data_IF_142970092129
#
_entry.id   IF_142970092129
#
_cell.length_a   1.000
_cell.length_b   1.000
_cell.length_c   1.000
_cell.angle_alpha   90.00
_cell.angle_beta   90.00
_cell.angle_gamma   90.00
#
_symmetry.space_group_name_H-M   'P 1'
#
loop_
_entity.id
_entity.type
_entity.pdbx_description
1 polymer ?
#
# COMPACT_ATOMS: atom_id res chain seq x y z
N UNK A 1 -9.68 -28.54 7.60
CA UNK A 1 -9.29 -27.47 7.28
C UNK A 1 -9.82 -27.07 5.62
N UNK A 2 -10.75 -26.10 5.27
CA UNK A 2 -11.05 -25.94 3.89
C UNK A 2 -9.46 -25.62 2.85
N UNK A 3 -9.51 -26.41 2.06
CA UNK A 3 -8.10 -25.81 1.54
C UNK A 3 -8.73 -24.80 -0.24
N UNK A 4 -8.13 -23.67 -0.41
CA UNK A 4 -8.78 -22.67 -1.02
C UNK A 4 -8.26 -22.59 -2.39
N UNK A 5 -8.26 -22.88 -3.62
CA UNK A 5 -7.28 -22.70 -4.53
C UNK A 5 -7.83 -21.83 -5.90
N UNK A 6 -7.80 -21.05 -6.56
CA UNK A 6 -7.92 -20.10 -7.36
C UNK A 6 -7.40 -20.32 -8.68
N UNK A 7 -7.76 -21.15 -10.09
CA UNK A 7 -6.95 -20.98 -10.67
C UNK A 7 -6.69 -19.68 -11.49
N UNK A 8 -5.27 -19.29 -12.00
CA UNK A 8 -4.79 -18.30 -12.11
C UNK A 8 -4.74 -17.01 -11.00
N UNK A 9 -5.19 -17.49 -10.51
CA UNK A 9 -4.91 -16.20 -8.79
C UNK A 9 -3.53 -16.57 -8.36
N UNK A 10 -3.15 -15.32 -7.91
CA UNK A 10 -1.81 -15.55 -6.57
C UNK A 10 -2.91 -15.70 -5.48
N UNK A 11 -1.77 -16.25 -4.59
CA UNK A 11 -2.41 -16.62 -2.89
C UNK A 11 -2.78 -15.70 -1.82
N UNK A 12 -1.73 -14.71 -2.26
CA UNK A 12 -1.79 -13.60 -1.33
C UNK A 12 -3.15 -12.57 -2.10
N UNK A 13 -3.29 -12.43 -3.41
CA UNK A 13 -4.76 -11.86 -3.83
C UNK A 13 -6.14 -12.52 -2.91
N UNK A 14 -5.87 -13.35 -3.21
CA UNK A 14 -7.34 -14.76 -2.67
C UNK A 14 -7.70 -14.85 -1.30
N UNK A 15 -6.09 -14.46 -0.08
CA UNK A 15 -6.44 -14.10 0.56
C UNK A 15 -6.55 -12.34 1.25
N UNK A 16 -6.45 -11.79 0.28
CA UNK A 16 -6.97 -10.44 0.56
C UNK A 16 -8.39 -10.17 0.18
N UNK A 17 -8.30 -10.50 -0.67
CA UNK A 17 -9.74 -10.84 -1.00
C UNK A 17 -11.45 -10.90 -0.27
N UNK A 18 -10.66 -12.22 0.29
CA UNK A 18 -11.16 -13.06 1.53
C UNK A 18 -10.91 -12.24 2.81
N UNK A 19 -10.19 -11.69 3.18
CA UNK A 19 -9.81 -10.97 4.65
C UNK A 19 -11.01 -9.51 3.96
N UNK A 20 -11.08 -8.61 2.89
CA UNK A 20 -12.06 -7.93 2.85
C UNK A 20 -13.33 -8.15 2.78
N UNK A 21 -13.82 -9.29 2.37
CA UNK A 21 -15.19 -10.06 2.81
C UNK A 21 -15.50 -10.67 4.30
N UNK A 22 -14.54 -10.98 4.64
CA UNK A 22 -14.61 -10.79 6.72
C UNK A 22 -14.87 -9.84 6.84
N UNK A 23 -13.67 -9.12 6.76
CA UNK A 23 -13.87 -7.23 7.43
C UNK A 23 -15.02 -6.89 6.87
N UNK A 24 -15.85 -6.99 5.85
CA UNK A 24 -17.21 -6.35 5.60
C UNK A 24 -18.10 -6.75 6.14
N UNK A 25 -18.18 -7.64 6.63
CA UNK A 25 -19.50 -8.62 7.90
C UNK A 25 -19.06 -8.16 9.06
N UNK A 26 -18.22 -7.80 9.87
CA UNK A 26 -18.17 -6.94 10.54
C UNK A 26 -17.38 -8.25 11.76
N UNK A 27 -16.04 -8.74 11.03
CA UNK A 27 -15.47 -9.81 11.85
C UNK A 27 -14.13 -9.18 11.38
N UNK A 28 -13.43 -10.14 12.48
CA UNK A 28 -11.59 -9.77 12.07
C UNK A 28 -11.24 -11.13 11.94
N UNK A 29 -9.66 -10.57 10.82
CA UNK A 29 -9.07 -11.64 10.40
C UNK A 29 -7.83 -11.96 10.93
N UNK A 30 -6.98 -12.79 10.93
CA UNK A 30 -6.24 -13.33 11.23
C UNK A 30 -5.40 -14.08 9.95
N UNK A 31 -4.16 -13.45 9.38
CA UNK A 31 -3.28 -13.95 8.04
C UNK A 31 -2.48 -14.42 9.04
N UNK A 32 -1.70 -15.97 8.86
CA UNK A 32 -0.53 -16.30 9.41
C UNK A 32 0.41 -16.62 8.38
N UNK A 33 1.39 -15.91 8.27
CA UNK A 33 2.58 -15.85 6.48
C UNK A 33 3.56 -15.15 6.94
N UNK A 34 4.74 -15.42 6.13
CA UNK A 34 6.36 -15.05 6.60
C UNK A 34 5.97 -13.74 5.34
N UNK A 35 5.12 -13.78 4.67
CA UNK A 35 5.10 -12.55 3.17
C UNK A 35 4.84 -11.73 4.05
N UNK A 36 5.53 -10.33 3.57
CA UNK A 36 5.67 -8.61 3.94
C UNK A 36 4.55 -7.97 3.43
N UNK A 37 4.12 -8.55 2.14
CA UNK A 37 3.06 -7.88 1.44
C UNK A 37 1.88 -7.73 2.10
N UNK A 38 1.37 -8.96 3.09
CA UNK A 38 0.29 -8.85 3.80
C UNK A 38 0.20 -7.67 4.90
N UNK A 39 1.53 -6.87 4.82
CA UNK A 39 1.30 -6.00 5.74
C UNK A 39 0.27 -4.37 5.15
N UNK A 40 0.46 -4.54 4.17
CA UNK A 40 -0.89 -4.12 3.23
C UNK A 40 -2.27 -4.03 3.79
N UNK A 41 -3.03 -5.18 4.42
CA UNK A 41 -3.95 -5.43 4.59
C UNK A 41 -4.13 -5.55 6.34
N UNK A 42 -3.20 -4.73 6.96
CA UNK A 42 -3.28 -4.69 8.39
C UNK A 42 -4.07 -3.15 8.92
N UNK A 43 -4.68 -3.71 9.49
CA UNK A 43 -5.97 -2.94 10.14
C UNK A 43 -6.35 -2.53 11.39
N UNK A 44 -7.63 -2.07 12.02
CA UNK A 44 -7.72 -2.34 13.51
C UNK A 44 -8.46 -3.24 13.60
N UNK A 45 -9.15 -4.38 12.49
CA UNK A 45 -9.82 -5.34 12.02
C UNK A 45 -8.71 -6.37 11.75
N UNK A 46 -7.56 -6.45 10.89
CA UNK A 46 -6.79 -7.23 10.58
C UNK A 46 -5.25 -7.22 11.22
N UNK A 47 -4.84 -8.41 11.77
CA UNK A 47 -3.64 -8.67 12.22
C UNK A 47 -3.00 -9.99 11.36
N UNK A 48 -1.58 -9.54 11.66
CA UNK A 48 -0.74 -10.85 10.64
C UNK A 48 0.12 -11.99 12.19
N UNK A 49 0.19 -12.41 11.89
CA UNK A 49 0.84 -13.54 12.65
C UNK A 49 2.13 -13.74 11.59
N UNK A 50 3.59 -13.40 12.16
CA UNK A 50 4.57 -13.64 11.25
C UNK A 50 6.01 -14.50 11.74
N UNK A 51 6.61 -15.37 11.23
CA UNK A 51 7.92 -15.23 12.25
C UNK A 51 8.85 -14.47 12.80
N UNK A 52 9.29 -14.85 13.68
CA UNK A 52 10.20 -13.82 14.33
C UNK A 52 11.60 -14.63 14.27
N UNK A 53 12.66 -15.04 13.40
CA UNK A 53 13.58 -15.79 13.35
C UNK A 53 14.60 -16.12 14.19
N UNK A 54 15.34 -14.45 15.07
CA UNK A 54 15.61 -14.61 15.83
C UNK A 54 15.33 -15.22 17.60
N UNK A 55 14.33 -15.44 17.08
CA UNK A 55 13.13 -16.00 18.59
C UNK A 55 12.85 -17.75 18.48
N UNK A 56 12.83 -17.66 17.36
CA UNK A 56 12.45 -19.44 16.58
C UNK A 56 10.88 -19.42 17.27
N UNK A 57 9.65 -18.86 16.83
CA UNK A 57 9.04 -18.37 16.95
C UNK A 57 8.08 -17.32 16.09
N UNK A 58 6.45 -17.85 16.00
CA UNK A 58 5.72 -17.03 15.29
C UNK A 58 5.18 -15.95 16.70
N UNK A 59 4.92 -14.43 16.13
CA UNK A 59 4.49 -13.38 16.91
C UNK A 59 3.15 -12.53 16.03
N UNK A 60 2.11 -11.98 16.53
CA UNK A 60 1.04 -11.06 16.24
C UNK A 60 2.11 -9.81 16.06
N UNK A 61 1.74 -8.97 14.86
CA UNK A 61 1.96 -8.29 14.40
C UNK A 61 0.81 -7.30 14.06
N UNK A 62 0.70 -5.76 14.47
CA UNK A 62 -0.37 -5.53 14.65
C UNK A 62 -0.50 -4.17 13.94
N UNK A 63 -1.36 -2.91 13.74
CA UNK A 63 -0.95 -1.58 13.48
C UNK A 63 -0.24 -1.40 13.94
N UNK A 64 -0.46 -0.83 15.65
CA UNK A 64 0.98 -0.57 16.11
C UNK A 64 1.57 -0.69 16.14
N UNK A 65 2.02 -2.39 15.71
CA UNK A 65 3.47 -2.45 15.41
C UNK A 65 3.82 -1.73 14.08
N UNK A 66 3.26 -2.09 13.10
CA UNK A 66 3.32 -1.44 12.08
C UNK A 66 3.90 0.32 11.83
N UNK A 67 2.78 0.93 12.55
CA UNK A 67 2.96 2.75 13.09
C UNK A 67 4.27 2.71 13.32
N UNK A 68 4.55 1.82 14.40
CA UNK A 68 5.75 1.77 15.31
C UNK A 68 7.36 2.42 14.51
N UNK A 69 6.91 0.67 13.30
CA UNK A 69 8.01 0.63 13.10
C UNK A 69 8.58 1.54 12.14
N UNK A 70 7.49 1.58 10.65
CA UNK A 70 7.13 2.81 9.37
C UNK A 70 6.64 3.92 9.94
N UNK A 71 6.53 4.74 10.75
CA UNK A 71 5.86 6.00 11.38
C UNK A 71 4.48 6.22 10.26
N UNK A 72 4.27 5.59 9.59
CA UNK A 72 2.84 6.01 8.65
C UNK A 72 1.94 4.68 8.62
N UNK A 73 0.70 4.80 8.24
CA UNK A 73 0.01 3.60 8.14
C UNK A 73 -0.19 2.71 6.91
N UNK A 74 -0.61 1.25 6.33
CA UNK A 74 -0.30 0.47 5.21
C UNK A 74 -0.77 1.37 3.62
N UNK A 75 -1.87 2.03 3.74
CA UNK A 75 -2.38 3.01 2.73
C UNK A 75 -1.69 3.91 2.44
N UNK A 76 -1.02 4.76 3.09
CA UNK A 76 0.09 5.80 3.22
C UNK A 76 1.28 5.09 2.70
N UNK A 77 1.76 4.26 3.03
CA UNK A 77 3.06 3.54 2.91
C UNK A 77 2.84 3.19 0.92
N UNK A 78 2.14 2.49 1.20
CA UNK A 78 1.61 1.85 -0.50
C UNK A 78 1.60 3.27 -1.81
N UNK A 79 0.67 4.14 -0.51
CA UNK A 79 0.62 5.57 -1.68
C UNK A 79 2.43 6.13 -1.89
N UNK A 80 2.76 6.07 -1.05
CA UNK A 80 4.06 6.63 -0.91
C UNK A 80 4.84 5.90 -1.92
N UNK A 81 5.03 4.32 -1.92
CA UNK A 81 6.08 3.41 -3.11
C UNK A 81 5.43 3.84 -4.36
N UNK A 82 4.27 3.62 -4.44
CA UNK A 82 3.68 4.15 -6.06
C UNK A 82 4.40 5.49 -6.21
N UNK A 83 4.73 6.77 -5.51
CA UNK A 83 4.81 7.64 -6.02
C UNK A 83 6.70 7.79 -6.36
N UNK A 84 7.60 7.47 -5.15
CA UNK A 84 9.04 7.09 -5.16
C UNK A 84 9.71 6.59 -5.27
N UNK A 85 8.72 4.99 -5.90
CA UNK A 85 9.04 4.08 -6.33
C UNK A 85 9.52 3.26 -5.40
N UNK A 86 9.93 1.53 -5.66
CA UNK A 86 10.56 0.51 -4.63
C UNK A 86 11.20 -0.50 -5.20
N UNK A 87 12.35 0.06 -4.90
CA UNK A 87 13.68 -0.94 -5.58
C UNK A 87 13.74 -2.34 -5.75
N UNK A 88 13.04 -2.69 -4.36
CA UNK A 88 13.19 -4.44 -4.25
C UNK A 88 11.89 -5.13 -5.36
N UNK A 89 10.97 -3.90 -5.92
CA UNK A 89 9.84 -4.89 -6.57
C UNK A 89 10.30 -3.91 -8.02
N UNK A 90 11.55 -3.21 -8.11
CA UNK A 90 12.15 -2.98 -9.44
C UNK A 90 11.19 -2.10 -10.06
N UNK A 91 10.28 -1.20 -8.94
CA UNK A 91 9.29 -0.43 -9.52
C UNK A 91 9.73 1.34 -9.58
N UNK A 92 9.86 1.69 -11.05
CA UNK A 92 10.75 2.91 -10.42
C UNK A 92 9.55 4.69 -10.47
N UNK A 93 10.22 4.92 -9.32
CA UNK A 93 9.05 5.92 -8.70
C UNK A 93 9.23 7.78 -9.66
N UNK A 94 8.34 8.61 -9.76
CA UNK A 94 8.08 9.34 -10.67
C UNK A 94 9.23 10.78 -10.90
N UNK A 95 10.17 10.58 -10.07
CA UNK A 95 11.60 11.20 -10.53
C UNK A 95 12.20 11.09 -11.38
N UNK A 96 12.26 10.33 -12.13
CA UNK A 96 12.91 10.13 -13.27
C UNK A 96 12.02 11.22 -14.35
N UNK A 97 10.59 11.11 -14.74
CA UNK A 97 9.91 11.85 -15.06
C UNK A 97 9.84 13.32 -14.51
N UNK A 98 9.98 13.87 -13.20
CA UNK A 98 9.66 14.85 -12.82
C UNK A 98 10.95 14.72 -11.57
N UNK A 99 12.09 15.27 -11.93
CA UNK A 99 12.85 15.55 -10.66
C UNK A 99 12.78 15.72 -9.28
N UNK A 100 12.10 16.96 -9.35
CA UNK A 100 11.41 17.62 -8.24
C UNK A 100 10.61 17.06 -7.35
N UNK A 101 10.03 16.04 -8.08
CA UNK A 101 8.79 15.09 -7.09
C UNK A 101 9.45 14.12 -6.37
N UNK A 102 10.13 14.24 -5.33
CA UNK A 102 10.79 13.19 -4.46
C UNK A 102 9.82 13.14 -2.92
N UNK A 103 10.26 12.73 -2.31
CA UNK A 103 9.85 11.74 -1.24
C UNK A 103 9.11 13.12 -0.01
N UNK A 104 10.02 14.40 -0.33
CA UNK A 104 9.78 15.17 0.62
C UNK A 104 8.36 15.98 0.32
N UNK A 105 7.93 15.89 -1.04
CA UNK A 105 6.87 16.21 -1.59
C UNK A 105 5.65 15.26 -1.71
N UNK A 106 5.96 13.86 -1.90
CA UNK A 106 5.07 13.07 -1.89
C UNK A 106 4.35 13.01 -0.29
N UNK A 107 5.19 13.19 0.79
CA UNK A 107 4.87 12.82 2.59
C UNK A 107 4.03 13.76 2.52
N UNK A 108 4.30 15.30 1.98
CA UNK A 108 3.43 17.07 2.23
C UNK A 108 2.09 16.47 1.54
N UNK A 109 1.77 15.54 0.36
CA UNK A 109 0.91 15.53 0.16
C UNK A 109 -0.54 14.21 0.84
N UNK A 110 0.77 12.97 0.99
CA UNK A 110 0.26 12.00 1.83
C UNK A 110 -0.33 12.74 3.00
N UNK A 111 -0.02 13.66 3.67
CA UNK A 111 -0.56 14.20 4.74
C UNK A 111 -1.56 14.79 4.52
N UNK A 112 -2.19 15.14 3.41
CA UNK A 112 -3.07 16.58 2.95
C UNK A 112 -4.38 15.89 2.53
N UNK A 113 -4.06 14.25 1.50
CA UNK A 113 -4.87 13.72 0.77
C UNK A 113 -5.30 12.64 1.20
N UNK A 114 -4.17 11.83 2.23
CA UNK A 114 -4.47 10.35 2.68
C UNK A 114 -3.73 9.35 1.70
N UNK A 115 -4.43 9.70 0.36
CA UNK A 115 -3.96 8.66 -0.47
C UNK A 115 -3.69 8.81 -1.66
N UNK A 116 -2.73 8.32 -2.70
CA UNK A 116 -2.67 8.60 -3.73
C UNK A 116 -3.83 8.52 -4.70
N UNK A 117 -5.01 7.71 -4.67
CA UNK A 117 -6.00 8.23 -5.21
C UNK A 117 -6.90 9.38 -4.76
N UNK A 118 -7.12 9.83 -3.46
CA UNK A 118 -7.39 10.99 -3.16
C UNK A 118 -6.62 12.18 -3.41
N UNK A 119 -5.35 11.83 -4.07
CA UNK A 119 -4.45 12.84 -4.77
C UNK A 119 -4.61 13.28 -6.19
N UNK A 120 -5.04 12.09 -7.17
CA UNK A 120 -4.96 12.05 -8.11
C UNK A 120 -6.38 12.69 -8.45
N UNK A 121 -7.85 12.01 -7.84
CA UNK A 121 -9.10 13.03 -7.69
C UNK A 121 -9.26 14.30 -7.39
N UNK A 122 -8.46 14.78 -6.83
CA UNK A 122 -8.14 16.39 -6.14
C UNK A 122 -7.64 17.07 -7.21
N UNK A 123 -6.29 16.28 -8.09
CA UNK A 123 -5.75 16.92 -8.86
C UNK A 123 -6.39 16.97 -9.98
N UNK A 124 -7.63 16.11 -10.31
CA UNK A 124 -8.43 16.34 -11.61
C UNK A 124 -9.72 17.73 -11.40
N UNK A 125 -9.74 17.82 -10.26
CA UNK A 125 -10.53 18.72 -9.80
C UNK A 125 -10.12 19.96 -9.50
N UNK A 126 -8.88 20.42 -8.94
CA UNK A 126 -8.85 21.77 -8.45
C UNK A 126 -6.85 21.25 -8.53
N UNK A 127 -6.79 22.56 -8.00
CA UNK A 127 -4.83 22.68 -8.33
C UNK A 127 -4.41 22.01 -6.95
N UNK A 128 -3.67 21.26 -6.53
CA UNK A 128 -3.10 20.63 -5.83
C UNK A 128 -1.22 20.98 -5.62
N UNK A 129 -0.73 21.66 -4.74
CA UNK A 129 0.26 21.84 -4.81
C UNK A 129 0.65 23.39 -5.66
N UNK A 130 2.39 22.73 -5.96
CA UNK A 130 3.02 24.06 -7.00
C UNK A 130 2.89 23.68 -8.36
N UNK A 131 2.73 24.27 -9.57
CA UNK A 131 2.25 24.09 -10.93
C UNK A 131 3.31 22.76 -11.26
N UNK A 132 4.36 22.30 -11.00
CA UNK A 132 5.14 21.07 -10.98
C UNK A 132 4.18 19.68 -10.44
N UNK A 133 3.80 19.80 -9.62
CA UNK A 133 3.18 19.25 -8.72
C UNK A 133 2.10 19.01 -9.38
N UNK A 134 1.41 19.68 -9.49
CA UNK A 134 -0.41 19.56 -10.71
C UNK A 134 -0.18 19.00 -11.52
N UNK A 135 1.22 19.52 -12.78
CA UNK A 135 1.60 18.46 -13.90
C UNK A 135 1.82 17.15 -13.82
N UNK A 136 2.76 17.28 -12.86
CA UNK A 136 3.56 15.62 -12.61
C UNK A 136 1.95 14.74 -12.24
N UNK A 137 0.50 15.01 -11.57
CA UNK A 137 -0.18 14.42 -10.49
C UNK A 137 -1.12 13.95 -12.69
N UNK A 138 -1.31 15.12 -13.08
CA UNK A 138 -2.21 15.57 -14.27
C UNK A 138 -1.80 14.53 -15.40
N UNK A 139 -0.43 15.35 -15.98
CA UNK A 139 0.30 14.62 -17.25
C UNK A 139 0.55 12.60 -16.81
N UNK A 140 1.03 12.41 -15.35
CA UNK A 140 1.49 11.53 -15.27
C UNK A 140 0.72 10.56 -14.78
N UNK A 141 -0.94 11.10 -14.44
CA UNK A 141 -1.61 10.01 -13.76
C UNK A 141 -1.44 8.45 -13.97
N UNK A 142 -1.37 8.19 -15.09
CA UNK A 142 -0.65 6.33 -15.89
C UNK A 142 0.07 5.93 -15.19
N UNK A 143 1.28 7.01 -14.72
CA UNK A 143 2.52 6.21 -13.89
C UNK A 143 1.86 6.20 -12.80
N UNK A 144 1.50 6.50 -11.60
CA UNK A 144 0.82 6.67 -10.79
C UNK A 144 0.13 5.32 -10.16
N UNK A 145 -0.98 4.91 -11.68
CA UNK A 145 -1.60 3.81 -11.16
C UNK A 145 -1.13 2.50 -11.62
N UNK A 146 -0.35 2.50 -13.02
CA UNK A 146 0.66 1.32 -12.73
C UNK A 146 1.26 0.81 -11.87
N UNK A 147 1.97 2.11 -11.04
CA UNK A 147 2.39 1.65 -9.52
C UNK A 147 1.97 0.60 -8.57
N UNK A 148 0.80 1.72 -8.24
CA UNK A 148 -0.23 0.83 -7.84
C UNK A 148 -0.52 -0.20 -8.39
N UNK A 149 -1.30 -0.73 -9.44
CA UNK A 149 -1.12 -2.04 -10.18
C UNK A 149 -0.38 -3.20 -9.43
N UNK A 150 1.44 -2.56 -9.55
CA UNK A 150 2.04 -3.49 -9.38
C UNK A 150 2.71 -3.50 -7.98
N UNK A 151 1.99 -2.86 -6.84
CA UNK A 151 2.55 -2.98 -5.66
C UNK A 151 1.43 -3.55 -4.87
N UNK A 152 0.26 -3.06 -5.28
CA UNK A 152 -0.93 -3.46 -4.27
C UNK A 152 -1.42 -4.86 -4.15
N UNK A 153 -1.76 -5.22 -3.23
CA UNK A 153 -2.77 -6.88 -3.64
C UNK A 153 -3.95 -6.52 -4.29
N UNK A 154 -4.30 -7.42 -4.90
CA UNK A 154 -5.63 -7.17 -5.93
C UNK A 154 -6.88 -7.93 -4.57
N UNK A 155 -8.26 -7.29 -4.86
CA UNK A 155 -9.32 -7.72 -4.08
C UNK A 155 -10.52 -7.75 -4.51
#
# INVERSE_FOLDING_TARGET
MQIVKVPAQEADDVVATLVEQVVEKGYRAVIASPDKDFKQLISEDVQLVMPLPDLKRWSFYTLDHYITQYKCDPLSDLSLRCIVGDEADGVPGIQHLVPGFGMKTALKLLKKHGSLENMLNAAATRTVGKPYVQDALTKHASHFRRNYELLSLRR
#
